data_IF_356735028251
#
_entry.id   IF_356735028251
#
_cell.length_a   1.000
_cell.length_b   1.000
_cell.length_c   1.000
_cell.angle_alpha   90.00
_cell.angle_beta   90.00
_cell.angle_gamma   90.00
#
_symmetry.space_group_name_H-M   'P 1'
#
loop_
_entity.id
_entity.type
_entity.pdbx_description
1 polymer ?
#
# COMPACT_ATOMS: atom_id res chain seq x y z
N UNK A 1 2.88 39.20 4.27
CA UNK A 1 2.96 39.09 3.53
C UNK A 1 3.56 37.61 2.87
N UNK A 2 3.22 36.33 2.07
CA UNK A 2 3.45 35.24 1.95
C UNK A 2 4.37 35.22 0.68
N UNK A 3 5.46 34.64 0.93
CA UNK A 3 6.57 34.53 -0.21
C UNK A 3 5.76 33.62 -0.75
N UNK A 4 6.53 33.78 -2.25
CA UNK A 4 5.57 33.85 -3.42
C UNK A 4 6.33 31.83 -3.43
N UNK A 5 5.43 30.86 -3.44
CA UNK A 5 5.87 29.47 -3.65
C UNK A 5 6.86 29.47 -4.06
N UNK A 6 7.97 29.22 -4.10
CA UNK A 6 9.33 28.76 -4.71
C UNK A 6 8.83 27.64 -5.79
N UNK A 7 8.69 27.93 -7.06
CA UNK A 7 8.57 27.13 -8.21
C UNK A 7 9.26 25.87 -8.05
N UNK A 8 8.97 24.80 -7.07
CA UNK A 8 9.59 23.34 -6.64
C UNK A 8 9.39 22.75 -8.45
N UNK A 9 10.71 22.72 -9.26
CA UNK A 9 10.48 21.62 -10.27
C UNK A 9 10.09 20.28 -9.67
N UNK A 10 10.16 19.48 -8.88
CA UNK A 10 8.99 18.63 -8.09
C UNK A 10 7.30 18.62 -8.19
N UNK A 11 7.01 20.23 -7.71
CA UNK A 11 5.59 20.54 -8.32
C UNK A 11 5.10 20.24 -9.58
N UNK A 12 6.05 21.28 -10.52
CA UNK A 12 5.79 21.62 -11.25
C UNK A 12 5.73 21.08 -12.76
N UNK A 13 6.65 19.76 -12.37
CA UNK A 13 6.91 18.36 -13.57
C UNK A 13 6.19 17.48 -13.04
N UNK A 14 5.39 17.03 -11.82
CA UNK A 14 4.54 15.92 -11.45
C UNK A 14 3.60 16.41 -11.07
N UNK A 15 2.77 17.41 -10.81
CA UNK A 15 1.31 17.44 -9.94
C UNK A 15 0.54 18.69 -11.38
N UNK A 16 0.08 18.07 -11.92
CA UNK A 16 -0.83 18.55 -13.10
C UNK A 16 -2.24 18.76 -12.47
N UNK A 17 -3.01 19.90 -11.75
CA UNK A 17 -4.14 20.63 -11.53
C UNK A 17 -5.68 20.28 -12.66
N UNK A 18 -5.24 19.41 -13.35
CA UNK A 18 -6.43 18.91 -14.66
C UNK A 18 -7.46 17.96 -14.15
N UNK A 19 -7.80 17.69 -13.05
CA UNK A 19 -8.16 16.10 -12.96
C UNK A 19 -9.72 16.48 -12.60
N UNK A 20 -10.93 15.88 -13.11
CA UNK A 20 -11.73 15.61 -12.38
C UNK A 20 -12.28 14.62 -10.83
N UNK A 21 -13.19 14.75 -10.27
CA UNK A 21 -13.22 13.86 -9.37
C UNK A 21 -12.82 12.22 -9.53
N UNK A 22 -13.58 11.63 -10.49
CA UNK A 22 -13.36 10.15 -10.59
C UNK A 22 -11.94 10.12 -11.25
N UNK A 23 -11.22 10.93 -11.44
CA UNK A 23 -9.69 10.77 -11.18
C UNK A 23 -9.02 10.67 -10.48
N UNK A 24 -9.75 11.25 -9.61
CA UNK A 24 -9.30 11.33 -8.13
C UNK A 24 -9.60 10.01 -7.38
N UNK A 25 -10.73 9.43 -7.51
CA UNK A 25 -11.34 8.31 -7.07
C UNK A 25 -10.57 7.15 -8.07
N UNK A 26 -9.78 6.87 -9.14
CA UNK A 26 -9.05 6.08 -9.89
C UNK A 26 -7.75 6.09 -8.98
N UNK A 27 -6.96 7.20 -8.33
CA UNK A 27 -6.05 7.41 -7.92
C UNK A 27 -6.10 6.68 -6.76
N UNK A 28 -6.81 7.34 -5.72
CA UNK A 28 -7.46 6.51 -4.71
C UNK A 28 -7.60 4.78 -4.42
N UNK A 29 -8.09 4.82 -5.64
CA UNK A 29 -8.76 3.28 -5.46
C UNK A 29 -7.65 2.16 -5.95
N UNK A 30 -6.45 2.80 -6.99
CA UNK A 30 -5.02 2.75 -7.41
C UNK A 30 -3.76 2.16 -6.17
N UNK A 31 -4.26 3.08 -5.48
CA UNK A 31 -3.14 3.43 -4.61
C UNK A 31 -3.88 2.09 -3.12
N UNK A 32 -5.08 2.16 -2.65
CA UNK A 32 -5.68 1.18 -1.22
C UNK A 32 -5.96 0.11 -1.84
N UNK A 33 -6.68 0.03 -3.40
CA UNK A 33 -7.47 -1.23 -3.33
C UNK A 33 -5.94 -2.04 -4.18
N UNK A 34 -5.00 -2.32 -4.06
CA UNK A 34 -3.90 -3.16 -4.48
C UNK A 34 -4.08 -4.56 -4.38
N UNK A 35 -2.95 -5.35 -4.50
CA UNK A 35 -2.42 -6.97 -4.64
C UNK A 35 -2.37 -7.28 -3.01
N UNK A 36 -1.73 -6.20 -1.99
CA UNK A 36 -2.05 -5.87 -0.68
C UNK A 36 -3.23 -7.02 -0.17
N UNK A 37 -5.03 -6.59 -0.56
CA UNK A 37 -5.76 -7.66 -0.14
C UNK A 37 -5.64 -9.11 -0.43
N UNK A 38 -4.69 -9.79 -0.69
CA UNK A 38 -4.72 -10.89 -0.98
C UNK A 38 -3.82 -11.54 0.19
N UNK A 39 -3.06 -10.35 1.05
CA UNK A 39 -2.91 -11.08 2.81
C UNK A 39 -3.96 -10.96 3.92
N UNK A 40 -5.33 -10.09 3.23
CA UNK A 40 -6.66 -10.27 4.29
C UNK A 40 -6.28 -12.06 4.83
N UNK A 41 -6.59 -12.78 4.30
CA UNK A 41 -6.84 -14.10 4.92
C UNK A 41 -5.64 -14.36 5.85
N UNK A 42 -4.23 -14.27 6.19
CA UNK A 42 -3.56 -13.71 6.50
C UNK A 42 -3.53 -13.17 7.80
N UNK A 43 -3.92 -12.26 7.46
CA UNK A 43 -4.25 -11.17 8.81
C UNK A 43 -5.56 -11.78 9.80
N UNK A 44 -6.49 -12.57 8.64
CA UNK A 44 -7.88 -13.25 9.81
C UNK A 44 -6.97 -14.16 10.38
N UNK A 45 -5.81 -14.82 9.70
CA UNK A 45 -5.58 -15.95 10.49
C UNK A 45 -4.82 -15.70 11.69
N UNK A 46 -4.37 -14.64 12.02
CA UNK A 46 -3.71 -14.04 13.59
C UNK A 46 -5.43 -13.29 14.19
N UNK A 47 -6.09 -13.12 13.72
CA UNK A 47 -7.20 -12.41 14.41
C UNK A 47 -8.15 -13.08 14.69
N UNK A 48 -8.52 -14.11 13.76
CA UNK A 48 -9.74 -15.01 14.04
C UNK A 48 -10.99 -14.00 13.46
N UNK A 49 -12.19 -14.74 12.97
CA UNK A 49 -13.33 -14.49 12.23
C UNK A 49 -13.66 -13.19 12.83
N UNK A 50 -13.97 -13.23 14.19
CA UNK A 50 -15.03 -11.82 14.95
C UNK A 50 -14.42 -11.02 15.02
N UNK A 51 -12.70 -10.74 15.27
CA UNK A 51 -11.77 -9.65 15.74
C UNK A 51 -11.54 -9.18 14.22
N UNK A 52 -11.30 -10.46 12.98
CA UNK A 52 -10.65 -9.69 11.82
C UNK A 52 -11.81 -9.19 11.25
N UNK A 53 -13.22 -9.27 11.35
CA UNK A 53 -14.20 -8.06 10.90
C UNK A 53 -14.23 -6.87 11.58
N UNK A 54 -14.07 -7.23 12.23
CA UNK A 54 -13.79 -6.07 13.59
C UNK A 54 -12.95 -5.12 13.17
N UNK A 55 -11.58 -5.97 13.18
CA UNK A 55 -10.61 -4.66 12.66
C UNK A 55 -10.68 -4.34 11.24
N UNK A 56 -11.43 -5.02 10.49
CA UNK A 56 -11.41 -4.75 9.27
C UNK A 56 -12.42 -3.75 8.97
N UNK A 57 -13.33 -3.86 9.17
CA UNK A 57 -14.89 -2.77 9.88
C UNK A 57 -14.28 -1.34 9.93
N UNK A 58 -13.95 -1.24 11.42
CA UNK A 58 -13.09 -0.28 11.84
C UNK A 58 -11.93 0.65 11.65
N UNK A 59 -11.53 -0.19 10.97
CA UNK A 59 -9.94 0.44 10.39
C UNK A 59 -10.61 1.11 8.90
N UNK A 60 -11.42 0.93 8.40
CA UNK A 60 -12.51 1.41 7.09
C UNK A 60 -12.82 2.66 7.43
N UNK A 61 -13.86 2.18 8.52
CA UNK A 61 -14.30 3.73 9.22
C UNK A 61 -13.39 4.91 9.65
N UNK A 62 -12.51 4.71 10.46
CA UNK A 62 -11.39 5.42 10.38
C UNK A 62 -10.73 6.04 9.63
N UNK A 63 -9.81 5.16 8.45
CA UNK A 63 -9.60 5.59 7.49
C UNK A 63 -10.24 6.80 6.55
N UNK A 64 -12.07 6.28 6.27
CA UNK A 64 -12.72 7.02 5.24
C UNK A 64 -12.59 8.65 5.97
N UNK A 65 -12.80 8.19 7.34
CA UNK A 65 -12.90 9.86 8.61
C UNK A 65 -11.80 10.47 8.51
N UNK A 66 -10.62 9.59 8.70
CA UNK A 66 -9.40 10.63 8.62
C UNK A 66 -8.86 11.14 7.17
N UNK A 67 -9.48 10.44 6.21
CA UNK A 67 -9.57 11.12 4.80
C UNK A 67 -10.03 11.99 4.47
N UNK A 68 -11.37 12.09 4.57
CA UNK A 68 -12.80 13.01 4.77
C UNK A 68 -11.95 14.70 6.20
N UNK A 69 -11.31 14.14 7.05
CA UNK A 69 -10.88 15.41 7.84
C UNK A 69 -9.96 15.76 7.05
N UNK A 70 -9.14 14.94 6.63
CA UNK A 70 -7.70 15.47 5.65
C UNK A 70 -8.16 16.56 4.57
N UNK A 71 -9.20 15.81 3.67
CA UNK A 71 -9.67 16.84 2.74
C UNK A 71 -10.35 18.31 3.22
N UNK A 72 -10.66 18.36 4.25
CA UNK A 72 -11.47 19.70 4.76
C UNK A 72 -10.16 20.47 5.68
N UNK A 73 -9.61 19.82 5.73
CA UNK A 73 -7.94 20.48 6.13
C UNK A 73 -7.52 21.28 4.82
N UNK A 74 -7.04 20.61 3.75
CA UNK A 74 -6.42 21.45 2.59
C UNK A 74 -7.40 21.97 2.03
N UNK A 75 -9.09 21.58 2.02
CA UNK A 75 -10.30 22.65 1.07
C UNK A 75 -9.80 23.93 2.64
N UNK A 76 -9.70 23.93 3.87
CA UNK A 76 -9.44 25.17 4.38
C UNK A 76 -8.10 26.49 4.27
N UNK A 77 -7.20 25.39 3.92
CA UNK A 77 -6.00 25.93 3.61
C UNK A 77 -6.56 26.97 2.09
N UNK A 78 -6.82 25.87 1.36
CA UNK A 78 -7.22 26.58 0.27
C UNK A 78 -7.60 27.94 -0.35
N UNK A 79 -9.12 27.41 0.99
CA UNK A 79 -9.76 29.02 0.93
C UNK A 79 -9.27 30.13 2.28
N UNK A 80 -7.94 29.63 2.48
CA UNK A 80 -7.24 30.77 3.04
C UNK A 80 -6.13 31.47 2.41
N UNK A 81 -6.32 31.02 1.00
CA UNK A 81 -5.30 31.18 -0.08
C UNK A 81 -3.50 30.66 -0.22
N UNK A 82 -3.79 29.38 0.54
CA UNK A 82 -2.79 28.90 0.43
C UNK A 82 -2.85 26.95 -0.31
N UNK A 83 -2.63 26.65 -1.44
CA UNK A 83 -3.09 25.29 -1.75
C UNK A 83 -1.86 24.63 -1.75
N UNK A 84 -2.12 24.03 -0.80
CA UNK A 84 -0.74 22.69 -0.60
C UNK A 84 -1.03 21.44 -1.80
N UNK A 85 -0.01 21.00 -2.19
CA UNK A 85 0.47 19.86 -2.98
C UNK A 85 1.23 19.06 -2.60
N UNK A 86 1.53 18.54 -1.23
CA UNK A 86 2.52 17.76 -0.45
C UNK A 86 2.16 17.47 0.87
N UNK A 87 2.26 16.25 1.32
CA UNK A 87 1.53 15.83 2.81
C UNK A 87 2.61 16.75 3.53
N UNK A 88 3.84 16.84 3.72
CA UNK A 88 5.21 17.33 4.55
C UNK A 88 4.90 18.70 4.59
N UNK A 89 4.26 19.89 3.15
CA UNK A 89 3.88 21.27 3.25
C UNK A 89 2.70 21.26 4.50
N UNK A 90 1.96 20.66 4.01
CA UNK A 90 0.68 21.02 4.83
C UNK A 90 0.59 20.89 5.96
N UNK A 91 1.47 19.99 6.17
CA UNK A 91 1.78 19.17 7.74
C UNK A 91 2.39 20.27 8.40
N UNK A 92 3.41 20.81 7.83
CA UNK A 92 4.58 21.73 8.81
C UNK A 92 3.95 22.70 8.84
N UNK A 93 2.83 22.89 7.85
CA UNK A 93 2.10 24.60 7.94
C UNK A 93 1.14 24.54 8.80
N UNK A 94 0.29 23.63 8.84
CA UNK A 94 -0.74 23.30 9.74
C UNK A 94 -0.44 23.30 11.38
N UNK A 95 0.47 22.48 11.46
CA UNK A 95 1.08 22.20 12.58
C UNK A 95 2.35 22.89 13.45
N UNK A 96 2.50 23.93 12.58
CA UNK A 96 3.21 25.31 12.65
C UNK A 96 5.10 24.85 13.05
N UNK A 97 5.24 24.10 12.72
CA UNK A 97 6.64 23.13 12.71
C UNK A 97 7.74 22.66 11.68
N UNK A 98 9.00 23.23 11.63
CA UNK A 98 9.79 22.79 10.85
C UNK A 98 10.42 21.50 10.99
N UNK A 99 9.75 20.77 12.08
CA UNK A 99 10.56 19.35 12.65
C UNK A 99 9.72 18.14 12.07
N UNK A 100 8.20 18.56 11.61
CA UNK A 100 7.33 18.14 10.85
C UNK A 100 6.86 17.66 9.70
N UNK A 101 8.10 18.43 8.95
CA UNK A 101 8.14 18.48 7.81
C UNK A 101 9.10 17.49 7.57
N UNK A 102 10.51 17.08 8.17
CA UNK A 102 10.91 16.12 8.35
C UNK A 102 10.89 14.65 8.39
N UNK A 103 9.95 14.70 9.55
CA UNK A 103 8.74 13.42 10.24
C UNK A 103 8.27 13.10 8.93
N UNK A 104 7.43 13.50 8.07
CA UNK A 104 7.10 13.51 7.58
C UNK A 104 7.49 12.83 6.15
N UNK A 105 8.46 13.57 5.44
CA UNK A 105 9.36 12.96 4.36
C UNK A 105 9.96 11.24 4.75
N UNK A 106 10.29 11.52 6.07
CA UNK A 106 10.86 10.12 6.60
C UNK A 106 9.88 8.90 6.43
N UNK A 107 8.73 9.15 7.04
CA UNK A 107 7.40 7.94 7.49
C UNK A 107 6.98 7.66 6.07
N UNK A 108 6.80 9.04 5.04
CA UNK A 108 6.01 8.78 3.39
C UNK A 108 7.55 7.93 3.05
N UNK A 109 8.66 8.35 2.97
CA UNK A 109 10.27 7.62 2.18
C UNK A 109 9.53 5.83 2.10
N UNK A 110 9.57 5.64 3.97
CA UNK A 110 9.84 4.38 4.49
C UNK A 110 8.29 3.60 3.92
N UNK A 111 7.69 4.27 3.95
CA UNK A 111 6.19 3.71 3.19
C UNK A 111 6.55 3.57 1.92
N UNK A 112 7.14 4.31 1.08
CA UNK A 112 7.31 4.02 -0.48
C UNK A 112 8.50 2.97 -0.73
N UNK A 113 9.05 3.30 0.34
CA UNK A 113 10.72 1.95 0.09
C UNK A 113 9.70 0.52 0.07
N UNK A 114 8.86 0.62 1.39
CA UNK A 114 8.26 -0.20 1.74
C UNK A 114 7.32 -1.17 1.13
N UNK A 115 6.42 -0.35 0.36
CA UNK A 115 5.68 -1.14 -1.34
C UNK A 115 6.45 -1.05 -2.12
N UNK A 116 7.86 -0.61 -2.15
CA UNK A 116 8.49 -0.46 -3.72
C UNK A 116 9.09 -2.30 -3.33
N UNK A 117 9.85 -2.71 -2.65
CA UNK A 117 10.28 -3.83 -1.74
C UNK A 117 8.70 -4.75 -2.56
N UNK A 118 7.65 -4.70 -1.61
CA UNK A 118 6.28 -5.53 -1.31
C UNK A 118 6.11 -5.63 -2.75
N UNK A 119 6.32 -4.71 -3.52
CA UNK A 119 5.52 -4.14 -5.13
C UNK A 119 6.63 -5.56 -6.15
N UNK A 120 7.69 -5.52 -6.02
CA UNK A 120 9.13 -5.96 -6.30
C UNK A 120 8.80 -7.35 -6.15
N UNK A 121 8.47 -7.65 -4.63
CA UNK A 121 8.93 -9.39 -4.56
C UNK A 121 7.25 -9.94 -5.23
N UNK A 122 6.44 -9.30 -4.85
CA UNK A 122 4.59 -10.36 -5.29
C UNK A 122 4.94 -10.25 -6.95
N UNK A 123 5.47 -8.90 -7.36
CA UNK A 123 5.54 -9.14 -8.88
C UNK A 123 6.26 -10.35 -9.10
N UNK A 124 7.66 -10.59 -8.52
CA UNK A 124 8.24 -11.89 -8.62
C UNK A 124 8.14 -12.95 -8.54
N UNK A 125 6.58 -13.64 -7.66
CA UNK A 125 5.99 -14.22 -7.14
C UNK A 125 4.95 -14.94 -8.06
N UNK A 126 4.49 -13.56 -9.13
CA UNK A 126 3.41 -13.62 -10.03
C UNK A 126 4.09 -14.33 -11.35
N UNK A 127 5.80 -13.85 -11.72
CA UNK A 127 5.80 -14.49 -12.75
C UNK A 127 6.55 -15.46 -12.65
N UNK A 128 6.80 -16.00 -11.49
CA UNK A 128 7.28 -17.76 -11.27
C UNK A 128 5.98 -18.13 -11.51
N UNK A 129 4.62 -17.72 -10.68
CA UNK A 129 3.68 -18.73 -10.95
C UNK A 129 3.78 -18.96 -12.71
N UNK A 130 3.36 -17.87 -13.05
CA UNK A 130 3.15 -17.94 -14.87
C UNK A 130 4.48 -18.92 -15.19
N UNK A 131 5.45 -18.73 -14.75
CA UNK A 131 6.42 -19.65 -15.30
C UNK A 131 6.11 -20.93 -15.33
N UNK A 132 5.83 -21.39 -13.57
CA UNK A 132 5.66 -22.52 -13.38
C UNK A 132 4.57 -23.38 -14.25
N UNK A 133 3.24 -22.11 -14.80
CA UNK A 133 2.39 -23.46 -15.42
C UNK A 133 2.90 -23.81 -16.67
N UNK A 134 3.55 -22.90 -16.95
CA UNK A 134 4.16 -22.97 -18.68
C UNK A 134 5.35 -24.22 -18.28
N UNK A 135 6.07 -24.18 -17.92
CA UNK A 135 7.55 -24.89 -17.26
C UNK A 135 7.66 -25.58 -16.13
N UNK A 136 6.61 -26.30 -15.65
CA UNK A 136 6.32 -27.40 -14.60
C UNK A 136 8.54 -27.45 -14.16
N UNK A 137 8.80 -28.30 -14.75
CA UNK A 137 10.15 -28.47 -14.32
C UNK A 137 11.31 -26.92 -14.79
N UNK A 138 11.15 -26.06 -14.37
CA UNK A 138 11.93 -25.17 -14.74
C UNK A 138 12.74 -24.80 -13.25
N UNK A 139 14.12 -24.75 -13.26
CA UNK A 139 15.27 -24.31 -12.87
C UNK A 139 15.32 -23.08 -11.90
N UNK A 140 14.48 -22.09 -12.59
CA UNK A 140 14.82 -20.66 -11.96
C UNK A 140 13.41 -20.47 -10.55
N UNK A 141 14.68 -19.38 -9.96
CA UNK A 141 14.23 -19.69 -8.59
C UNK A 141 13.61 -18.08 -7.93
N UNK A 142 13.06 -17.45 -7.07
CA UNK A 142 12.29 -16.30 -7.18
C UNK A 142 13.31 -15.32 -7.41
N UNK A 143 13.91 -15.23 -6.70
CA UNK A 143 15.38 -14.52 -6.51
C UNK A 143 15.55 -13.81 -7.78
N UNK A 144 15.67 -14.96 -9.37
CA UNK A 144 15.71 -14.26 -10.32
C UNK A 144 14.46 -13.81 -11.27
N UNK A 145 13.23 -14.41 -10.87
CA UNK A 145 12.01 -13.83 -11.16
C UNK A 145 12.39 -12.12 -10.50
N UNK A 146 12.35 -11.99 -8.90
CA UNK A 146 12.70 -10.42 -8.73
C UNK A 146 13.90 -9.60 -9.49
N UNK A 147 14.78 -10.30 -9.59
CA UNK A 147 15.65 -9.59 -10.29
C UNK A 147 15.05 -9.40 -11.86
N UNK A 148 14.91 -9.85 -12.96
CA UNK A 148 13.89 -9.74 -13.97
C UNK A 148 12.77 -9.08 -13.81
N UNK A 149 11.99 -8.31 -12.92
CA UNK A 149 10.91 -7.54 -12.40
C UNK A 149 11.51 -6.14 -11.74
N UNK A 150 12.70 -6.44 -11.28
CA UNK A 150 13.39 -5.35 -11.05
C UNK A 150 13.58 -4.13 -12.18
N UNK A 151 14.47 -5.24 -13.36
CA UNK A 151 14.97 -4.13 -14.55
C UNK A 151 13.64 -4.10 -15.20
N UNK A 152 12.43 -4.62 -14.68
CA UNK A 152 11.24 -4.38 -15.55
C UNK A 152 11.05 -2.71 -14.68
N UNK A 153 10.78 -2.75 -14.01
CA UNK A 153 10.51 -1.66 -12.75
C UNK A 153 11.66 -0.54 -12.93
N UNK A 154 12.85 -0.61 -13.31
CA UNK A 154 14.08 -0.15 -13.62
C UNK A 154 13.44 0.89 -14.92
N UNK A 155 13.07 0.47 -16.02
CA UNK A 155 12.51 1.05 -17.36
C UNK A 155 11.91 1.84 -16.93
N UNK A 156 10.72 0.96 -15.97
CA UNK A 156 8.93 2.04 -16.07
C UNK A 156 9.26 3.14 -15.04
N UNK A 157 10.61 3.06 -13.94
CA UNK A 157 10.90 4.40 -13.38
C UNK A 157 10.88 5.45 -14.40
N UNK A 158 11.37 5.22 -15.47
CA UNK A 158 11.54 6.25 -16.29
C UNK A 158 10.19 7.18 -16.94
N UNK A 159 9.26 6.23 -16.77
CA UNK A 159 8.23 7.01 -16.88
C UNK A 159 8.25 8.98 -16.18
N UNK A 160 7.79 10.03 -16.55
CA UNK A 160 8.21 11.12 -16.26
C UNK A 160 7.26 11.65 -15.32
N UNK A 161 5.44 11.27 -15.45
CA UNK A 161 4.47 12.10 -14.13
C UNK A 161 3.34 11.19 -13.75
N UNK A 162 2.75 12.05 -12.80
CA UNK A 162 1.67 10.83 -12.12
C UNK A 162 0.06 11.46 -13.34
N UNK A 163 0.62 12.55 -14.00
CA UNK A 163 -0.91 12.91 -14.69
C UNK A 163 -1.08 11.44 -15.81
N UNK A 164 0.51 11.05 -16.36
CA UNK A 164 0.31 10.59 -17.49
C UNK A 164 -0.33 8.92 -16.95
N UNK A 165 -0.51 8.72 -15.60
CA UNK A 165 -0.90 7.41 -15.22
C UNK A 165 -2.46 7.78 -14.99
N UNK A 166 -3.63 8.49 -15.42
CA UNK A 166 -4.40 8.78 -15.01
C UNK A 166 -5.14 7.61 -15.93
N UNK A 167 -4.91 6.64 -16.78
CA UNK A 167 -5.40 6.05 -17.93
C UNK A 167 -5.26 4.54 -16.83
N UNK A 168 -4.02 4.42 -16.90
CA UNK A 168 -3.17 3.71 -16.17
C UNK A 168 -3.93 3.21 -14.89
N UNK A 169 -4.21 3.97 -14.31
CA UNK A 169 -5.48 4.21 -12.84
C UNK A 169 -6.58 3.34 -13.13
N UNK A 170 -7.04 3.61 -14.31
CA UNK A 170 -8.34 3.45 -14.61
C UNK A 170 -8.38 2.04 -14.80
N UNK A 171 -7.24 1.41 -15.70
CA UNK A 171 -7.26 -0.48 -15.87
C UNK A 171 -6.67 -0.58 -14.52
N UNK A 172 -5.99 -0.40 -13.84
CA UNK A 172 -5.66 -0.57 -12.54
C UNK A 172 -6.72 -1.09 -11.53
N UNK A 173 -7.60 0.18 -11.26
CA UNK A 173 -9.07 -0.64 -10.51
C UNK A 173 -9.66 -1.71 -11.46
N UNK A 174 -9.76 -1.65 -12.69
CA UNK A 174 -10.78 -2.82 -13.72
C UNK A 174 -9.40 -3.84 -13.24
N UNK A 175 -8.13 -4.00 -13.09
CA UNK A 175 -7.24 -5.54 -12.90
C UNK A 175 -8.00 -5.63 -11.65
N UNK A 176 -8.15 -4.91 -10.37
CA UNK A 176 -8.26 -5.01 -9.25
C UNK A 176 -8.97 -5.65 -9.17
N UNK A 177 -10.81 -5.19 -9.84
CA UNK A 177 -11.92 -5.95 -9.64
C UNK A 177 -11.64 -7.24 -10.35
N UNK A 178 -10.94 -7.59 -11.80
CA UNK A 178 -10.61 -8.66 -12.30
C UNK A 178 -10.37 -9.67 -11.40
N UNK A 179 -9.01 -9.36 -10.86
CA UNK A 179 -8.51 -10.39 -9.83
C UNK A 179 -8.93 -10.43 -8.63
N UNK A 180 -9.33 -9.96 -8.10
CA UNK A 180 -10.24 -9.90 -7.03
C UNK A 180 -11.10 -11.25 -7.46
N UNK A 181 -12.07 -11.12 -8.32
CA UNK A 181 -13.54 -12.06 -8.27
C UNK A 181 -12.57 -13.17 -9.17
N UNK A 182 -11.86 -13.45 -9.81
CA UNK A 182 -11.20 -14.62 -10.14
C UNK A 182 -10.65 -15.41 -8.96
N UNK A 183 -10.13 -14.94 -7.84
CA UNK A 183 -9.48 -14.88 -6.64
C UNK A 183 -10.33 -15.75 -5.98
N UNK A 184 -11.57 -14.94 -5.42
CA UNK A 184 -12.71 -15.30 -5.20
C UNK A 184 -13.41 -16.21 -5.07
N UNK A 185 -13.32 -16.68 -6.76
CA UNK A 185 -14.23 -17.90 -7.37
C UNK A 185 -13.11 -18.89 -7.10
N UNK A 186 -11.70 -18.85 -7.25
CA UNK A 186 -10.45 -19.88 -7.00
C UNK A 186 -10.75 -20.55 -5.68
N UNK A 187 -10.88 -20.00 -4.66
CA UNK A 187 -11.53 -19.83 -3.09
C UNK A 187 -12.49 -20.93 -3.31
N UNK A 188 -13.37 -20.06 -3.52
CA UNK A 188 -15.18 -21.31 -3.04
C UNK A 188 -14.35 -22.54 -4.58
N UNK A 189 -14.26 -22.29 -4.97
CA UNK A 189 -13.99 -23.66 -5.82
C UNK A 189 -12.96 -24.39 -4.95
N UNK A 190 -11.79 -24.14 -4.37
CA UNK A 190 -10.99 -24.85 -3.65
C UNK A 190 -11.84 -25.32 -2.24
N UNK A 191 -12.51 -24.58 -1.71
CA UNK A 191 -13.20 -24.82 -0.73
C UNK A 191 -14.32 -25.55 -0.71
N UNK A 192 -14.62 -25.93 -1.93
CA UNK A 192 -16.27 -27.02 -2.07
C UNK A 192 -15.34 -28.14 -3.13
N UNK A 193 -14.26 -28.35 -3.03
CA UNK A 193 -13.45 -29.07 -4.08
C UNK A 193 -13.90 -30.79 -3.29
N UNK A 194 -13.65 -31.59 -3.81
CA UNK A 194 -13.27 -32.76 -3.83
C UNK A 194 -12.32 -33.05 -1.95
N UNK A 195 -11.89 -32.78 -2.27
CA UNK A 195 -10.14 -32.58 -1.58
C UNK A 195 -9.69 -30.68 -1.27
N UNK A 196 -11.05 -30.31 -1.02
CA UNK A 196 -10.79 -29.07 0.29
C UNK A 196 -9.80 -28.88 1.01
N UNK A 197 -9.45 -27.79 1.15
CA UNK A 197 -8.05 -27.80 2.61
C UNK A 197 -9.10 -28.09 3.73
N UNK A 198 -8.38 -28.35 4.85
CA UNK A 198 -9.32 -28.48 6.35
C UNK A 198 -9.44 -26.78 6.79
N UNK A 199 -10.57 -27.35 6.80
CA UNK A 199 -11.24 -25.78 7.62
C UNK A 199 -11.13 -25.67 9.15
N UNK A 200 -9.72 -25.63 9.15
CA UNK A 200 -9.58 -25.28 10.85
C UNK A 200 -9.16 -23.62 11.18
N UNK A 201 -10.63 -23.18 11.95
CA UNK A 201 -9.54 -21.44 12.34
C UNK A 201 -9.35 -21.37 13.89
N UNK A 202 -8.52 -22.31 14.61
CA UNK A 202 -7.79 -22.14 15.31
C UNK A 202 -6.88 -21.04 15.47
N UNK A 203 -6.80 -20.30 16.12
CA UNK A 203 -5.66 -19.64 16.67
C UNK A 203 -4.20 -20.09 17.39
N UNK A 204 -3.23 -19.16 17.43
CA UNK A 204 -2.11 -19.74 18.30
C UNK A 204 -2.54 -20.03 19.81
N UNK A 205 -1.87 -21.49 19.88
CA UNK A 205 -2.01 -22.37 20.83
C UNK A 205 -1.60 -21.21 22.21
N UNK A 206 -0.48 -20.55 22.05
CA UNK A 206 0.16 -19.99 22.96
C UNK A 206 -0.43 -18.00 23.23
N UNK A 207 -0.54 -17.96 24.40
CA UNK A 207 -1.10 -16.44 24.76
C UNK A 207 -0.63 -15.58 23.91
N UNK A 208 0.75 -15.46 24.41
CA UNK A 208 2.01 -14.89 23.44
C UNK A 208 2.19 -14.34 21.97
N UNK A 209 1.93 -15.81 21.65
CA UNK A 209 2.04 -16.09 20.42
C UNK A 209 0.64 -15.20 19.46
N UNK A 210 -0.18 -15.65 20.30
CA UNK A 210 -1.82 -15.04 19.47
C UNK A 210 -1.55 -13.47 19.93
N UNK A 211 -1.27 -12.82 21.07
CA UNK A 211 -1.04 -11.47 20.93
C UNK A 211 -0.07 -10.81 20.09
N UNK A 212 1.40 -11.22 19.65
CA UNK A 212 1.75 -10.58 18.83
C UNK A 212 1.12 -11.03 17.37
N UNK A 213 0.86 -12.12 16.59
CA UNK A 213 -0.30 -12.47 15.81
C UNK A 213 -1.20 -11.79 15.20
N UNK A 214 -1.72 -11.11 16.29
CA UNK A 214 -3.22 -10.28 16.29
C UNK A 214 -2.47 -9.06 15.82
N UNK A 215 -1.25 -8.18 16.81
CA UNK A 215 -0.58 -6.69 16.45
C UNK A 215 -0.22 -6.76 14.87
N UNK A 216 0.36 -8.04 14.64
CA UNK A 216 0.97 -8.05 13.38
C UNK A 216 -0.31 -8.27 12.37
N UNK A 217 -1.38 -8.65 12.52
CA UNK A 217 -1.97 -8.68 11.69
C UNK A 217 -3.13 -7.48 11.53
N UNK A 218 -3.18 -6.62 12.24
CA UNK A 218 -3.85 -5.45 12.81
C UNK A 218 -2.63 -4.37 11.66
N UNK A 219 -1.62 -4.71 11.86
CA UNK A 219 -0.89 -4.00 10.85
C UNK A 219 -0.49 -4.11 9.77
N UNK A 220 -0.74 -5.30 9.26
CA UNK A 220 -1.35 -5.74 7.77
C UNK A 220 -2.67 -5.10 7.24
N UNK A 221 -3.71 -5.26 8.37
CA UNK A 221 -4.89 -4.42 7.67
C UNK A 221 -4.66 -3.04 7.75
N UNK A 222 -4.14 -1.97 8.34
CA UNK A 222 -3.50 -0.96 8.55
C UNK A 222 -2.46 -0.49 6.77
N UNK A 223 -1.92 -1.28 6.71
CA UNK A 223 -0.86 -1.59 5.42
C UNK A 223 -2.23 -1.23 3.90
N UNK A 224 -3.20 -2.34 4.57
CA UNK A 224 -4.00 -2.35 2.68
C UNK A 224 -5.12 -1.29 2.97
N UNK A 225 -5.10 -0.62 4.21
CA UNK A 225 -6.20 0.63 4.12
C UNK A 225 -5.18 1.93 3.83
N UNK A 226 -3.95 1.73 4.29
CA UNK A 226 -2.86 3.09 4.39
C UNK A 226 -3.03 3.35 2.45
N UNK A 227 -2.98 4.78 2.44
CA UNK A 227 -2.75 5.55 1.55
C UNK A 227 -1.38 6.34 1.29
N UNK A 228 -1.43 6.94 2.23
CA UNK A 228 0.35 8.15 2.39
C UNK A 228 0.83 8.77 1.65
N UNK A 229 -0.36 9.43 0.50
CA UNK A 229 -0.48 10.42 -0.59
C UNK A 229 -1.33 11.16 -0.97
N UNK A 230 -2.48 11.15 0.18
CA UNK A 230 -3.92 11.36 0.08
C UNK A 230 -3.41 13.16 -0.16
N UNK A 231 -2.77 13.82 0.21
CA UNK A 231 -2.74 15.17 -0.41
C UNK A 231 -2.49 15.60 -2.00
N UNK A 232 -1.47 14.58 -2.30
CA UNK A 232 -0.51 14.44 -3.50
C UNK A 232 -1.83 14.56 -4.61
N UNK A 233 -2.47 13.42 -4.07
CA UNK A 233 -3.58 12.62 -4.95
C UNK A 233 -5.05 13.98 -5.22
N UNK A 234 -5.22 14.62 -3.80
CA UNK A 234 -6.26 15.62 -3.86
C UNK A 234 -5.42 17.46 -4.71
N UNK A 235 -4.02 17.26 -4.76
CA UNK A 235 -3.56 18.08 -5.91
C UNK A 235 -3.58 17.85 -7.00
N UNK A 236 -4.31 16.48 -7.93
CA UNK A 236 -4.32 16.44 -9.11
C UNK A 236 -5.89 17.10 -9.04
N UNK A 237 -6.66 17.40 -8.71
CA UNK A 237 -7.87 17.65 -9.16
C UNK A 237 -8.17 19.21 -9.40
N UNK A 238 -8.80 19.73 -10.72
CA UNK A 238 -9.11 20.95 -10.72
C UNK A 238 -9.66 21.70 -9.36
N UNK A 239 -9.10 22.96 -9.34
CA UNK A 239 -9.67 24.02 -8.50
C UNK A 239 -10.79 24.29 -8.56
N UNK A 240 -11.33 24.78 -7.68
CA UNK A 240 -11.86 24.69 -6.40
C UNK A 240 -11.90 22.71 -5.91
N UNK A 241 -11.11 22.36 -5.35
CA UNK A 241 -10.99 20.97 -4.80
C UNK A 241 -12.22 20.45 -4.13
N UNK A 242 -13.34 21.74 -3.61
CA UNK A 242 -14.33 21.24 -2.40
C UNK A 242 -15.23 20.59 -3.05
N UNK A 243 -15.65 19.33 -2.14
CA UNK A 243 -16.28 18.20 -2.52
C UNK A 243 -16.02 17.31 -3.24
N UNK A 244 -15.30 17.68 -4.43
CA UNK A 244 -14.82 16.71 -5.37
C UNK A 244 -13.87 15.46 -4.75
N UNK A 245 -13.05 16.03 -3.77
CA UNK A 245 -12.49 14.64 -3.08
C UNK A 245 -13.41 13.79 -2.30
N UNK A 246 -14.45 13.98 -1.69
CA UNK A 246 -15.46 13.11 -1.09
C UNK A 246 -16.04 12.11 -1.99
N UNK A 247 -16.40 12.62 -2.93
CA UNK A 247 -16.95 11.54 -4.25
C UNK A 247 -15.70 10.74 -4.69
N UNK A 248 -14.48 11.01 -4.96
CA UNK A 248 -13.24 10.39 -5.05
C UNK A 248 -13.24 8.92 -3.85
N UNK A 249 -13.45 9.51 -2.86
CA UNK A 249 -13.82 8.84 -1.43
C UNK A 249 -14.48 7.94 -1.29
N UNK A 250 -16.10 8.14 -1.87
CA UNK A 250 -17.24 7.32 -1.91
C UNK A 250 -16.96 6.01 -2.87
N UNK A 251 -16.19 6.75 -4.08
CA UNK A 251 -15.95 5.49 -5.40
C UNK A 251 -15.07 4.49 -4.76
N UNK A 252 -13.52 4.82 -4.07
CA UNK A 252 -13.05 3.96 -3.54
C UNK A 252 -13.45 3.50 -2.85
N UNK A 253 -14.85 3.62 -1.64
CA UNK A 253 -14.89 2.72 -0.30
C UNK A 253 -15.60 1.71 -1.13
N UNK A 254 -16.54 2.08 -2.04
CA UNK A 254 -17.64 1.23 -2.50
C UNK A 254 -16.75 0.51 -2.99
N UNK A 255 -15.47 0.01 -4.10
CA UNK A 255 -14.76 -0.52 -4.21
C UNK A 255 -14.14 -1.64 -3.45
N UNK A 256 -13.74 -0.93 -2.30
CA UNK A 256 -13.12 -1.84 -1.24
C UNK A 256 -14.16 -2.55 -0.64
N UNK A 257 -15.40 -1.95 -0.35
CA UNK A 257 -16.18 -2.70 0.11
C UNK A 257 -16.77 -4.33 -0.26
N UNK A 258 -16.41 -4.26 -1.97
CA UNK A 258 -16.72 -5.37 -2.66
C UNK A 258 -15.49 -6.68 -2.50
N UNK A 259 -14.22 -5.67 -2.87
CA UNK A 259 -13.21 -6.50 -2.89
C UNK A 259 -12.32 -6.86 -1.17
N UNK A 260 -12.32 -6.35 0.07
CA UNK A 260 -11.88 -6.66 0.77
C UNK A 260 -12.20 -7.71 1.41
N UNK A 261 -13.64 -7.60 1.69
CA UNK A 261 -14.60 -8.13 2.34
C UNK A 261 -14.62 -9.47 1.33
N UNK A 262 -14.68 -9.54 0.25
CA UNK A 262 -14.82 -11.02 -0.58
C UNK A 262 -13.68 -11.21 -0.39
N UNK A 263 -11.96 -10.96 -0.85
CA UNK A 263 -11.12 -11.66 -0.31
C UNK A 263 -10.74 -12.28 1.02
N UNK A 264 -11.19 -11.32 2.34
CA UNK A 264 -11.12 -12.00 3.57
C UNK A 264 -11.77 -12.81 4.10
N UNK A 265 -13.49 -13.42 3.05
CA UNK A 265 -14.28 -14.55 3.63
C UNK A 265 -13.83 -15.25 2.49
N UNK A 266 -13.92 -15.20 1.63
CA UNK A 266 -13.44 -16.18 0.38
C UNK A 266 -11.89 -17.36 1.01
N UNK A 267 -11.15 -16.66 1.02
CA UNK A 267 -9.88 -17.17 1.51
C UNK A 267 -9.57 -17.52 2.81
N UNK A 268 -10.13 -16.37 4.01
CA UNK A 268 -10.20 -16.95 5.07
C UNK A 268 -11.40 -18.40 5.71
N UNK A 269 -12.23 -18.43 4.67
CA UNK A 269 -12.90 -19.25 4.91
C UNK A 269 -12.33 -20.92 4.14
N UNK A 270 -11.87 -20.31 3.27
CA UNK A 270 -11.31 -21.49 2.21
C UNK A 270 -10.04 -22.22 2.99
N UNK A 271 -8.99 -21.55 3.28
CA UNK A 271 -7.53 -21.87 4.11
C UNK A 271 -7.63 -21.69 5.52
N UNK A 272 -8.22 -20.64 5.99
CA UNK A 272 -7.94 -20.91 7.71
C UNK A 272 -7.10 -20.88 8.61
N UNK A 273 -6.29 -21.29 9.21
CA UNK A 273 -4.96 -21.54 10.14
C UNK A 273 -4.22 -21.63 9.23
N UNK A 274 -4.28 -21.89 8.22
CA UNK A 274 -3.11 -22.64 7.39
C UNK A 274 -3.07 -21.42 5.96
N UNK A 275 -3.83 -20.34 5.65
CA UNK A 275 -3.67 -19.13 4.85
C UNK A 275 -2.10 -18.63 5.33
N UNK A 276 -1.53 -18.56 3.93
CA UNK A 276 -0.15 -18.27 3.24
C UNK A 276 -0.26 -16.37 3.53
N UNK A 277 0.68 -15.58 3.70
CA UNK A 277 0.91 -14.47 3.38
C UNK A 277 -0.08 -13.64 2.20
N UNK A 278 0.26 -14.48 1.12
CA UNK A 278 -0.69 -14.62 0.04
C UNK A 278 -1.59 -15.33 -0.49
N UNK A 279 -2.50 -15.44 -0.30
CA UNK A 279 -3.81 -16.65 -0.85
C UNK A 279 -3.38 -17.09 -2.00
N UNK A 280 -3.17 -16.33 -3.27
CA UNK A 280 -2.88 -17.00 -4.22
C UNK A 280 -1.99 -18.31 -3.91
N UNK A 281 -0.93 -18.11 -3.41
CA UNK A 281 -0.17 -19.42 -3.06
C UNK A 281 -0.58 -20.69 -2.55
N UNK A 282 -1.85 -20.51 -1.39
CA UNK A 282 -2.63 -21.83 -1.08
C UNK A 282 -3.04 -22.41 -1.88
N UNK A 283 -3.29 -21.42 -3.34
CA UNK A 283 -4.11 -22.47 -4.39
C UNK A 283 -2.76 -23.39 -5.53
N UNK A 284 -1.64 -22.81 -5.00
CA UNK A 284 -0.64 -23.97 -5.54
C UNK A 284 0.05 -24.49 -4.91
N UNK A 285 -0.44 -25.28 -3.59
CA UNK A 285 0.35 -25.92 -2.55
C UNK A 285 1.55 -26.55 -2.94
N UNK A 286 2.59 -26.51 -2.23
CA UNK A 286 3.98 -27.40 -2.45
C UNK A 286 3.98 -28.67 -2.91
N UNK A 287 2.92 -29.47 -2.01
CA UNK A 287 2.70 -30.97 -2.44
C UNK A 287 1.12 -30.92 -3.01
N UNK A 288 1.13 -31.77 -3.81
CA UNK A 288 0.17 -32.30 -4.49
C UNK A 288 -0.51 -31.24 -5.71
N UNK A 289 -1.76 -31.16 -6.65
CA UNK A 289 -2.10 -30.64 -7.31
C UNK A 289 -2.59 -28.91 -6.88
N UNK A 290 -2.74 -28.50 -8.00
CA UNK A 290 -3.21 -27.01 -7.57
C UNK A 290 -5.01 -27.20 -7.34
N UNK A 291 -5.79 -26.46 -6.14
CA UNK A 291 -6.56 -26.08 -5.87
C UNK A 291 -7.50 -25.62 -6.60
N UNK A 292 -7.18 -24.86 -8.09
CA UNK A 292 -8.54 -24.38 -8.74
C UNK A 292 -7.43 -24.25 -9.96
N UNK A 293 -8.45 -24.17 -11.62
CA UNK A 293 -7.58 -24.57 -12.49
C UNK A 293 -7.02 -23.17 -12.41
N UNK A 294 -5.51 -24.26 -13.37
CA UNK A 294 -4.49 -23.40 -13.26
C UNK A 294 -3.93 -21.92 -14.22
N UNK A 295 -4.91 -22.13 -15.26
CA UNK A 295 -5.04 -20.71 -15.61
C UNK A 295 -6.19 -19.83 -15.39
N UNK A 296 -6.68 -19.93 -14.43
CA UNK A 296 -7.80 -19.13 -13.38
C UNK A 296 -6.33 -18.48 -12.51
N UNK A 297 -5.67 -19.80 -11.76
CA UNK A 297 -4.47 -18.85 -11.29
C UNK A 297 -3.54 -18.11 -12.08
N UNK A 298 -3.02 -18.28 -13.23
CA UNK A 298 -2.10 -17.71 -14.50
C UNK A 298 -2.73 -16.61 -14.55
N UNK A 299 -3.86 -16.43 -14.99
CA UNK A 299 -4.43 -15.10 -15.38
C UNK A 299 -4.81 -14.39 -14.40
N UNK A 300 -5.13 -14.75 -12.63
CA UNK A 300 -5.08 -13.54 -11.94
C UNK A 300 -4.11 -13.12 -11.71
N UNK A 301 -2.56 -14.10 -11.37
CA UNK A 301 -1.36 -13.75 -11.47
C UNK A 301 -0.72 -12.71 -12.62
N UNK A 302 -1.56 -12.56 -14.02
CA UNK A 302 -0.58 -11.99 -15.02
C UNK A 302 -1.93 -10.38 -14.31
N UNK A 303 -2.96 -10.71 -14.17
CA UNK A 303 -3.66 -9.30 -13.49
C UNK A 303 -2.95 -8.39 -12.30
N UNK A 304 -2.93 -9.22 -11.29
CA UNK A 304 -1.67 -8.79 -10.17
C UNK A 304 -0.79 -8.04 -10.49
N UNK A 305 0.46 -8.72 -11.62
CA UNK A 305 1.15 -8.34 -11.96
C UNK A 305 1.39 -6.88 -12.64
N UNK A 306 0.35 -6.88 -13.40
CA UNK A 306 0.01 -5.92 -14.14
C UNK A 306 0.19 -4.62 -13.36
N UNK A 307 -0.95 -4.76 -12.30
CA UNK A 307 -1.50 -3.89 -11.21
C UNK A 307 -0.66 -3.76 -10.17
N UNK A 308 0.03 -4.27 -10.10
CA UNK A 308 1.41 -4.04 -9.37
C UNK A 308 2.45 -3.17 -9.91
N UNK A 309 2.36 -3.15 -11.14
CA UNK A 309 3.52 -2.19 -12.05
C UNK A 309 2.91 -1.04 -11.90
N UNK A 310 1.23 -0.65 -12.03
CA UNK A 310 1.11 0.72 -11.81
C UNK A 310 1.00 1.09 -10.35
N UNK A 311 0.91 0.42 -9.33
CA UNK A 311 0.96 0.66 -7.96
C UNK A 311 2.46 1.22 -7.25
N UNK A 312 3.43 -0.05 -7.81
CA UNK A 312 5.20 0.36 -7.99
C UNK A 312 5.10 2.20 -8.65
N UNK A 313 4.99 2.64 -9.45
CA UNK A 313 4.84 3.84 -10.23
C UNK A 313 4.41 4.55 -9.51
N UNK A 314 3.01 4.70 -8.68
CA UNK A 314 2.52 5.43 -7.94
C UNK A 314 3.21 5.86 -6.49
N UNK A 315 3.68 5.09 -5.98
CA UNK A 315 4.54 5.16 -4.81
C UNK A 315 5.72 5.89 -4.78
N UNK A 316 6.20 4.97 -6.36
CA UNK A 316 8.13 5.80 -5.84
C UNK A 316 8.06 7.21 -6.83
N UNK A 317 6.57 7.86 -7.08
CA UNK A 317 7.02 9.17 -7.68
C UNK A 317 7.57 9.95 -5.91
N UNK A 318 6.70 10.04 -5.34
CA UNK A 318 7.18 10.49 -4.21
C UNK A 318 8.46 10.51 -3.51
N UNK A 319 9.11 9.36 -3.99
CA UNK A 319 10.46 8.86 -3.79
C UNK A 319 11.50 9.90 -4.60
N UNK A 320 11.20 9.53 -5.74
CA UNK A 320 11.77 10.45 -7.03
C UNK A 320 12.21 11.72 -6.83
N UNK A 321 10.77 12.76 -6.30
CA UNK A 321 10.67 13.57 -5.92
C UNK A 321 11.70 14.12 -5.06
N UNK A 322 11.32 13.86 -4.02
CA UNK A 322 12.57 13.90 -2.54
C UNK A 322 14.11 13.90 -2.94
N UNK A 323 14.29 12.55 -3.81
CA UNK A 323 15.65 12.38 -4.46
C UNK A 323 16.11 13.43 -4.83
N UNK A 324 15.19 13.92 -6.43
CA UNK A 324 15.41 14.89 -7.28
C UNK A 324 15.60 16.17 -6.72
N UNK A 325 14.78 16.79 -5.82
CA UNK A 325 14.39 18.01 -5.51
C UNK A 325 16.00 18.75 -5.08
N UNK A 326 17.28 18.60 -5.21
CA UNK A 326 18.48 18.74 -5.23
C UNK A 326 18.71 18.54 -6.39
N UNK A 327 18.89 17.54 -7.18
CA UNK A 327 19.62 16.90 -8.32
C UNK A 327 18.80 17.76 -10.41
N UNK A 328 17.68 18.75 -9.67
CA UNK A 328 17.18 18.46 -10.87
C UNK A 328 17.48 19.97 -10.76
N UNK A 329 17.44 20.70 -12.10
CA UNK A 329 17.52 22.41 -12.49
C UNK A 329 16.59 22.34 -13.37
N UNK A 330 15.46 23.43 -12.75
CA UNK A 330 14.20 24.16 -13.05
C UNK A 330 14.28 24.63 -13.87
N UNK A 331 15.87 25.14 -14.66
CA UNK A 331 15.95 26.27 -15.33
C UNK A 331 16.08 25.15 -16.92
N UNK A 332 16.37 24.20 -17.34
CA UNK A 332 16.69 23.57 -18.13
C UNK A 332 15.48 22.45 -18.14
N UNK A 333 15.05 22.02 -19.09
CA UNK A 333 14.21 21.00 -19.87
C UNK A 333 14.09 19.40 -18.98
N UNK A 334 13.03 19.04 -18.68
CA UNK A 334 12.80 17.72 -18.26
C UNK A 334 13.94 16.60 -18.36
N UNK A 335 14.75 16.87 -19.99
CA UNK A 335 15.05 16.04 -20.62
C UNK A 335 16.57 16.50 -21.30
N UNK A 336 16.70 17.50 -20.73
CA UNK A 336 18.33 18.22 -20.50
C UNK A 336 19.27 17.05 -20.05
N UNK A 337 20.28 16.81 -20.93
CA UNK A 337 21.53 15.72 -20.28
C UNK A 337 21.36 16.26 -19.12
N UNK A 338 21.42 17.40 -18.48
CA UNK A 338 21.88 17.73 -16.62
C UNK A 338 20.64 17.05 -16.04
N UNK A 339 19.37 17.36 -16.50
CA UNK A 339 18.25 16.33 -15.85
C UNK A 339 18.01 14.86 -15.51
N UNK A 340 18.45 14.53 -17.20
CA UNK A 340 17.99 13.13 -17.28
C UNK A 340 19.30 11.95 -16.65
N UNK A 341 20.61 12.44 -16.66
CA UNK A 341 20.99 11.68 -16.35
C UNK A 341 21.89 11.49 -14.78
N UNK A 342 21.17 12.48 -13.73
CA UNK A 342 20.91 12.38 -12.27
C UNK A 342 19.45 11.63 -11.83
N UNK A 343 18.41 11.52 -12.73
CA UNK A 343 17.48 10.87 -12.48
C UNK A 343 17.56 9.58 -13.40
N UNK A 344 18.16 9.21 -14.13
CA UNK A 344 18.32 7.48 -14.68
C UNK A 344 19.33 6.58 -13.74
N UNK A 345 19.86 7.99 -12.84
CA UNK A 345 21.47 7.31 -11.87
C UNK A 345 20.06 6.86 -10.53
N UNK A 346 19.82 7.91 -9.78
CA UNK A 346 19.21 8.19 -8.74
C UNK A 346 18.27 6.84 -8.92
N UNK A 347 16.83 7.55 -10.18
CA UNK A 347 16.20 6.19 -10.27
C UNK A 347 16.33 4.58 -9.77
N UNK A 348 17.20 4.32 -11.11
CA UNK A 348 17.90 3.18 -10.97
C UNK A 348 18.57 2.35 -9.98
N UNK A 349 18.89 3.41 -9.00
CA UNK A 349 19.71 2.74 -7.72
C UNK A 349 18.80 2.63 -6.42
N UNK A 350 17.56 3.60 -6.64
CA UNK A 350 16.62 3.72 -5.88
C UNK A 350 15.99 2.26 -6.29
N UNK A 351 15.44 1.53 -7.25
CA UNK A 351 15.04 0.23 -7.56
C UNK A 351 16.01 -0.79 -7.33
N UNK A 352 17.25 -0.46 -7.85
CA UNK A 352 18.26 -1.75 -7.76
C UNK A 352 18.20 -2.17 -5.71
N UNK A 353 18.30 -0.99 -5.41
CA UNK A 353 17.86 -1.28 -3.44
C UNK A 353 16.78 -2.03 -2.95
N UNK A 354 15.64 -1.21 -3.44
CA UNK A 354 14.16 -2.34 -3.26
C UNK A 354 14.34 -3.77 -4.02
N UNK A 355 14.77 -3.67 -5.23
CA UNK A 355 15.10 -5.66 -5.39
C UNK A 355 15.53 -6.60 -5.40
N UNK A 356 16.72 -5.90 -4.61
CA UNK A 356 18.13 -6.52 -3.26
C UNK A 356 17.01 -6.70 -2.34
N UNK A 357 16.53 -5.69 -1.45
CA UNK A 357 15.90 -6.00 -0.61
C UNK A 357 15.10 -7.08 -0.39
N UNK A 358 14.29 -6.70 -1.59
CA UNK A 358 13.04 -7.71 -2.11
C UNK A 358 13.56 -9.31 -1.93
N UNK A 359 14.78 -9.78 -2.82
CA UNK A 359 15.56 -10.67 -3.01
C UNK A 359 16.23 -11.13 -1.57
N UNK A 360 16.50 -10.67 -0.70
CA UNK A 360 17.26 -10.62 0.80
C UNK A 360 16.48 -11.14 1.72
N UNK A 361 14.93 -10.89 1.81
CA UNK A 361 13.64 -10.36 2.79
C UNK A 361 12.48 -10.79 2.30
N UNK A 362 12.49 -12.06 1.49
CA UNK A 362 10.85 -12.58 0.68
C UNK A 362 10.18 -12.53 1.75
N UNK A 363 9.79 -11.89 2.77
CA UNK A 363 8.70 -11.95 3.82
C UNK A 363 7.49 -10.68 3.24
N UNK A 364 6.48 -11.57 2.53
CA UNK A 364 5.70 -10.44 2.06
C UNK A 364 4.65 -9.66 3.07
N UNK A 365 4.34 -10.26 3.82
CA UNK A 365 3.15 -10.21 5.27
C UNK A 365 4.03 -9.45 5.77
N UNK A 366 5.28 -9.70 5.96
CA UNK A 366 5.97 -8.83 7.41
C UNK A 366 6.23 -7.68 7.11
N UNK A 367 6.38 -7.23 5.74
CA UNK A 367 6.87 -6.54 5.42
C UNK A 367 6.03 -5.26 5.33
N UNK A 368 4.33 -5.95 4.40
CA UNK A 368 3.48 -5.31 5.09
C UNK A 368 2.67 -4.41 6.17
N UNK A 369 3.30 -5.57 7.21
CA UNK A 369 2.99 -5.48 8.57
C UNK A 369 3.90 -4.12 9.18
N UNK A 370 5.09 -4.03 9.10
CA UNK A 370 5.84 -3.33 9.67
C UNK A 370 5.42 -1.47 8.81
N UNK A 371 5.46 -1.80 7.42
CA UNK A 371 4.79 -0.63 6.74
C UNK A 371 3.43 -0.39 7.37
N UNK A 372 2.35 -1.09 7.44
CA UNK A 372 1.38 -0.29 8.28
C UNK A 372 1.53 0.06 9.63
N UNK A 373 2.37 -0.50 10.49
CA UNK A 373 2.28 -0.29 11.80
C UNK A 373 3.64 1.52 11.76
N UNK A 374 4.21 1.67 11.19
CA UNK A 374 5.51 2.55 10.94
C UNK A 374 5.57 3.81 10.38
N UNK A 375 4.28 3.21 9.15
CA UNK A 375 4.02 4.20 7.97
C UNK A 375 2.75 4.65 8.15
N UNK A 376 1.60 3.58 8.23
CA UNK A 376 0.89 3.94 7.82
C UNK A 376 -0.10 4.74 8.84
N UNK A 377 -0.15 3.93 10.05
CA UNK A 377 -0.60 4.46 11.31
C UNK A 377 -0.21 5.82 11.80
N UNK A 378 0.87 6.05 11.62
CA UNK A 378 1.31 7.63 12.30
C UNK A 378 0.70 8.56 11.00
N UNK A 379 0.75 8.27 9.65
CA UNK A 379 0.30 9.35 8.61
C UNK A 379 -0.96 9.31 8.28
N UNK A 380 -1.97 8.18 7.99
CA UNK A 380 -3.00 7.99 8.15
C UNK A 380 -4.24 7.86 9.03
N UNK A 381 -3.95 7.40 10.44
CA UNK A 381 -4.79 7.26 11.37
C UNK A 381 -4.28 8.42 11.97
N UNK A 382 -3.37 8.63 12.54
CA UNK A 382 -3.00 9.90 13.75
C UNK A 382 -3.22 11.61 13.10
N UNK A 383 -2.11 11.51 12.51
CA UNK A 383 -2.25 12.75 11.81
C UNK A 383 -3.32 13.83 11.57
N UNK A 384 -4.05 13.17 10.34
CA UNK A 384 -5.32 13.49 9.80
C UNK A 384 -6.40 14.22 11.12
N UNK A 385 -6.33 13.69 12.39
CA UNK A 385 -7.13 14.10 13.83
C UNK A 385 -5.93 14.89 14.06
N UNK A 386 -5.09 14.97 14.57
CA UNK A 386 -4.42 16.15 15.13
C UNK A 386 -4.22 17.04 14.18
N UNK A 387 -4.29 17.10 12.74
CA UNK A 387 -3.91 18.44 11.71
C UNK A 387 -5.71 18.81 11.83
N UNK A 388 -6.48 18.42 12.01
CA UNK A 388 -7.90 18.59 11.90
C UNK A 388 -8.16 19.71 13.08
N UNK A 389 -7.97 18.69 14.40
CA UNK A 389 -7.98 19.57 16.30
C UNK A 389 -7.20 20.57 15.84
N UNK A 390 -6.08 21.17 15.10
CA UNK A 390 -5.31 22.64 15.24
C UNK A 390 -6.11 23.16 14.08
N UNK A 391 -6.97 22.80 13.08
CA UNK A 391 -6.83 23.91 11.85
C UNK A 391 -8.29 24.46 12.15
N UNK A 392 -9.08 23.41 13.13
CA UNK A 392 -10.84 23.74 13.41
C UNK A 392 -10.91 24.01 14.42
N UNK A 393 -10.27 23.46 15.44
CA UNK A 393 -10.05 24.08 16.70
C UNK A 393 -11.94 23.26 17.65
N UNK A 394 -12.39 22.17 17.11
CA UNK A 394 -13.55 22.01 18.00
C UNK A 394 -13.36 22.30 19.49
N UNK A 395 -15.08 22.41 19.92
CA UNK A 395 -15.04 22.61 21.03
C UNK A 395 -14.55 21.15 22.32
N UNK A 396 -13.81 21.15 23.50
CA UNK A 396 -13.20 19.88 23.99
C UNK A 396 -14.22 19.31 24.75
N UNK A 397 -15.74 19.88 24.31
CA UNK A 397 -17.02 19.02 24.88
C UNK A 397 -17.90 18.30 23.57
N UNK A 398 -17.08 18.78 22.60
CA UNK A 398 -17.54 18.14 21.31
C UNK A 398 -17.35 16.46 20.88
N UNK A 399 -18.23 16.11 20.47
CA UNK A 399 -17.98 14.35 19.95
C UNK A 399 -16.76 14.44 19.06
N UNK A 400 -16.32 15.47 18.09
CA UNK A 400 -15.47 15.58 16.93
C UNK A 400 -14.19 15.38 17.66
N UNK A 401 -14.23 16.36 18.39
CA UNK A 401 -12.84 16.44 19.37
C UNK A 401 -12.24 15.21 20.45
N UNK A 402 -13.44 14.16 20.98
CA UNK A 402 -13.31 12.89 22.06
C UNK A 402 -13.03 11.86 20.59
N UNK A 403 -13.40 11.86 19.69
CA UNK A 403 -13.36 10.84 18.61
C UNK A 403 -12.13 10.71 17.87
N UNK A 404 -11.43 11.99 17.36
CA UNK A 404 -10.49 12.13 17.26
C UNK A 404 -9.14 11.79 18.59
N UNK A 405 -9.23 12.49 19.63
CA UNK A 405 -8.29 12.04 20.67
C UNK A 405 -8.21 10.18 21.23
N UNK A 406 -9.86 9.72 21.07
CA UNK A 406 -10.08 8.60 21.11
C UNK A 406 -8.85 7.76 19.88
N UNK A 407 -9.26 7.75 18.45
CA UNK A 407 -8.50 7.23 17.52
C UNK A 407 -6.62 7.79 17.60
N UNK A 408 -6.50 8.65 17.82
CA UNK A 408 -4.85 9.16 17.98
C UNK A 408 -4.47 8.05 18.81
N UNK A 409 -4.87 7.91 20.45
CA UNK A 409 -4.54 7.45 21.30
C UNK A 409 -4.74 5.75 21.03
N UNK A 410 -5.82 5.25 20.83
CA UNK A 410 -5.69 4.18 20.12
C UNK A 410 -4.84 3.58 18.94
N UNK A 411 -4.62 4.12 18.07
CA UNK A 411 -4.23 4.25 16.79
C UNK A 411 -2.16 4.57 17.04
N UNK A 412 -2.15 5.02 18.10
CA UNK A 412 -0.06 5.28 18.88
C UNK A 412 0.01 3.55 19.51
N UNK A 413 -1.49 3.03 20.40
CA UNK A 413 -0.70 2.24 21.28
C UNK A 413 -0.77 0.78 19.98
N UNK A 414 -2.00 0.78 19.74
CA UNK A 414 -1.53 -0.87 18.47
C UNK A 414 -0.37 -0.12 17.23
N UNK A 415 -0.46 0.89 16.96
CA UNK A 415 1.04 1.14 16.23
C UNK A 415 2.18 1.15 16.39
N UNK A 416 2.36 1.14 18.09
CA UNK A 416 3.54 1.15 18.96
C UNK A 416 3.89 -0.54 19.01
N UNK A 417 2.30 -1.84 19.54
CA UNK A 417 2.64 -2.90 19.70
C UNK A 417 2.85 -3.45 18.23
N UNK A 418 2.58 -3.24 17.54
CA UNK A 418 2.21 -3.67 16.09
C UNK A 418 3.83 -3.62 15.66
N UNK A 419 4.41 -2.39 15.50
CA UNK A 419 5.82 -2.50 15.05
C UNK A 419 6.96 -3.48 15.72
N UNK A 420 6.75 -3.16 17.11
CA UNK A 420 7.20 -4.49 17.89
C UNK A 420 7.25 -5.96 17.77
N UNK A 421 5.68 -6.08 17.30
CA UNK A 421 5.42 -7.95 16.80
C UNK A 421 5.73 -7.70 15.89
N UNK A 422 5.49 -6.63 14.63
CA UNK A 422 5.71 -7.23 12.84
C UNK A 422 7.22 -7.18 12.75
N UNK A 423 8.23 -6.35 13.80
CA UNK A 423 9.78 -6.57 13.81
C UNK A 423 10.25 -7.55 14.05
N UNK A 424 10.04 -7.92 15.67
CA UNK A 424 9.89 -9.01 16.24
C UNK A 424 10.12 -11.00 14.80
N UNK A 425 8.29 -10.53 14.50
CA UNK A 425 8.14 -11.97 13.62
C UNK A 425 9.31 -11.67 12.20
N UNK A 426 9.12 -10.28 11.64
CA UNK A 426 10.36 -10.55 10.37
C UNK A 426 11.80 -10.78 11.38
N UNK A 427 12.23 -10.14 12.18
CA UNK A 427 13.52 -11.16 12.66
C UNK A 427 13.69 -12.83 12.92
N UNK A 428 12.65 -12.92 13.45
CA UNK A 428 12.39 -15.40 13.47
C UNK A 428 12.68 -15.36 12.49
N UNK A 429 11.41 -15.25 11.03
CA UNK A 429 11.72 -15.41 9.77
C UNK A 429 12.48 -15.04 9.22
N UNK A 430 12.87 -14.31 9.39
CA UNK A 430 14.93 -14.14 8.82
C UNK A 430 15.93 -14.72 9.37
N UNK A 431 15.81 -15.32 10.93
CA UNK A 431 16.82 -16.07 11.39
C UNK A 431 16.59 -17.79 11.02
N UNK A 432 15.72 -18.43 10.40
CA UNK A 432 15.38 -19.42 9.64
C UNK A 432 15.46 -19.03 8.26
N UNK A 433 15.67 -18.08 7.75
CA UNK A 433 15.79 -18.44 5.66
C UNK A 433 17.19 -18.08 5.58
N UNK A 434 17.26 -18.68 4.90
CA UNK A 434 18.70 -18.90 3.63
C UNK A 434 18.77 -18.18 2.55
N UNK A 435 19.75 -17.05 2.43
CA UNK A 435 19.85 -16.04 1.93
C UNK A 435 19.82 -16.98 0.11
N UNK A 436 18.45 -16.20 -0.47
CA UNK A 436 18.57 -16.32 -2.22
C UNK A 436 18.46 -17.86 -2.33
N UNK A 437 17.31 -18.36 -0.88
CA UNK A 437 16.76 -19.84 -1.40
C UNK A 437 15.35 -19.98 -1.47
N UNK A 438 14.42 -20.77 -2.01
CA UNK A 438 13.19 -21.15 -2.66
C UNK A 438 12.57 -21.14 -0.81
N UNK A 439 13.45 -21.84 -0.14
CA UNK A 439 12.09 -22.05 1.07
C UNK A 439 12.86 -21.04 2.19
N UNK A 440 12.33 -21.08 3.76
CA UNK A 440 12.77 -21.19 5.02
C UNK A 440 13.56 -22.39 5.16
N UNK A 441 14.47 -22.42 6.00
CA UNK A 441 15.03 -23.86 6.15
C UNK A 441 14.64 -24.06 7.69
N UNK A 442 13.64 -25.42 7.55
CA UNK A 442 13.24 -25.66 8.38
C UNK A 442 13.17 -25.72 10.23
#
# INVERSE_FOLDING_TARGET
MAEPLKEDAGTVFVLESKGKWWHAGFHLTTAIVGPTILTLPFAFRGLGWVLGFFCLTAMGVVTFYSYYLMSRVLEHCERSGSRYFRFRDVAANVLGSGWIFYFVIFIQTMINVGISIGTILFAGECLQIIYSNVSPHGSLKLYQFIAMVTVVMMVLAQLPTFHSLRHLNLIALLLSLAYTVLLVGACIYAGLSKNAPPKDYSLESKDSARVFSAFTAISIIASIYGNGILPEIQATLAPPATGKMVKGLALCYSVIFVTFYSAAISGYWAFGSSSNSIVLMNLLPDEGPALAPTWVIGLAAVFILLQLFAIGQVYSQVAYEVMETKSADVKQGLFSKRNLIPRIILRSIYMSVCGFMAAMLPFFGDINAIVGAVGFIPLDFILPMLMYNITYKPSKTSIIYWVNMVIMVVFTGTGMLGAFSSIRKLVLDADHFKLFSDTVAG
#
